data_IF_322007079478
#
_entry.id   IF_322007079478
#
_cell.length_a   1.000
_cell.length_b   1.000
_cell.length_c   1.000
_cell.angle_alpha   90.00
_cell.angle_beta   90.00
_cell.angle_gamma   90.00
#
_symmetry.space_group_name_H-M   'P 1'
#
loop_
_entity.id
_entity.type
_entity.pdbx_description
1 polymer ?
#
# COMPACT_ATOMS: atom_id res chain seq x y z
N UNK A 1 -0.67 0.41 16.61
CA UNK A 1 0.09 1.44 15.36
C UNK A 1 0.67 2.86 16.07
N UNK A 2 -0.47 3.72 16.40
CA UNK A 2 -0.42 4.99 16.87
C UNK A 2 0.01 5.05 18.64
N UNK A 3 -0.59 3.77 18.71
CA UNK A 3 -0.17 3.80 20.57
C UNK A 3 1.32 3.90 20.49
N UNK A 4 2.51 2.65 19.66
CA UNK A 4 3.40 2.45 19.91
C UNK A 4 4.33 3.64 19.66
N UNK A 5 4.14 4.67 18.97
CA UNK A 5 4.60 5.92 18.85
C UNK A 5 4.11 6.66 19.59
N UNK A 6 3.05 7.08 20.26
CA UNK A 6 2.82 8.18 21.39
C UNK A 6 1.32 7.64 21.25
N UNK A 7 0.85 7.46 22.60
CA UNK A 7 -0.14 7.14 23.29
C UNK A 7 -0.87 8.39 22.48
N UNK A 8 -0.88 9.74 22.83
CA UNK A 8 -1.97 10.86 22.50
C UNK A 8 -1.91 11.12 21.24
N UNK A 9 -0.98 10.26 20.04
CA UNK A 9 -1.72 9.85 18.94
C UNK A 9 -2.97 8.83 18.86
N UNK A 10 -3.48 8.10 19.32
CA UNK A 10 -4.26 7.29 19.25
C UNK A 10 -5.70 8.23 18.72
N UNK A 11 -5.78 9.24 18.99
CA UNK A 11 -6.77 10.09 18.57
C UNK A 11 -6.42 10.67 16.63
N UNK A 12 -5.74 10.30 16.15
CA UNK A 12 -5.67 10.51 14.76
C UNK A 12 -5.60 9.69 14.00
N UNK A 13 -6.08 8.53 14.70
CA UNK A 13 -6.66 7.20 14.30
C UNK A 13 -7.26 7.33 12.59
N UNK A 14 -8.29 8.30 12.68
CA UNK A 14 -9.15 8.48 11.54
C UNK A 14 -7.85 8.93 10.37
N UNK A 15 -7.42 9.41 10.37
CA UNK A 15 -5.66 9.98 9.47
C UNK A 15 -5.38 8.84 8.86
N UNK A 16 -4.74 7.61 9.45
CA UNK A 16 -4.14 6.81 9.14
C UNK A 16 -5.47 5.44 7.97
N UNK A 17 -6.41 5.62 8.63
CA UNK A 17 -7.52 4.97 7.62
C UNK A 17 -7.43 5.94 5.85
N UNK A 18 -7.38 7.10 5.82
CA UNK A 18 -7.43 7.58 4.85
C UNK A 18 -6.06 7.50 4.04
N UNK A 19 -5.06 7.75 4.88
CA UNK A 19 -3.52 7.21 4.43
C UNK A 19 -3.26 5.60 3.85
N UNK A 20 -3.90 5.25 4.68
CA UNK A 20 -3.63 3.18 4.16
C UNK A 20 -4.70 3.32 2.95
N UNK A 21 -5.66 4.05 2.37
CA UNK A 21 -6.38 3.70 2.09
C UNK A 21 -5.82 4.48 -0.18
N UNK A 22 -4.82 5.35 0.62
CA UNK A 22 -4.12 6.14 -0.43
C UNK A 22 -2.93 4.96 -0.52
N UNK A 23 -2.24 4.48 0.46
CA UNK A 23 -1.36 3.90 -0.05
C UNK A 23 -1.46 2.58 -0.83
N UNK A 24 -2.86 1.78 -0.53
CA UNK A 24 -3.69 1.03 -1.71
C UNK A 24 -3.68 1.69 -2.51
N UNK A 25 -4.07 2.64 -3.26
CA UNK A 25 -4.19 2.76 -4.48
C UNK A 25 -2.91 3.27 -5.22
N UNK A 26 -1.57 3.98 -4.36
CA UNK A 26 -0.81 4.18 -4.76
C UNK A 26 0.32 2.79 -5.46
N UNK A 27 -0.05 1.59 -4.46
CA UNK A 27 0.40 0.70 -4.61
C UNK A 27 0.12 -0.19 -6.14
N UNK A 28 -1.46 0.00 -6.14
CA UNK A 28 -2.22 -0.29 -7.16
C UNK A 28 -1.40 0.25 -8.73
N UNK A 29 -1.14 1.49 -8.60
CA UNK A 29 -0.51 2.37 -9.46
C UNK A 29 0.89 1.79 -9.53
N UNK A 30 1.45 1.13 -8.29
CA UNK A 30 3.15 1.33 -9.22
C UNK A 30 3.27 -0.12 -10.13
N UNK A 31 1.92 -0.96 -9.65
CA UNK A 31 2.12 -2.43 -10.71
C UNK A 31 1.67 -1.62 -12.00
N UNK A 32 0.93 -0.83 -11.90
CA UNK A 32 0.18 -0.50 -13.27
C UNK A 32 1.46 0.10 -14.15
N UNK A 33 2.13 0.71 -13.49
CA UNK A 33 3.34 1.65 -14.00
C UNK A 33 4.33 0.40 -14.55
N UNK A 34 4.66 -0.26 -13.78
CA UNK A 34 5.75 -1.74 -14.22
C UNK A 34 5.06 -2.53 -15.15
N UNK A 35 3.99 -3.11 -15.67
CA UNK A 35 3.23 -3.13 -16.59
C UNK A 35 3.52 -2.35 -17.88
N UNK A 36 3.18 -1.44 -17.80
CA UNK A 36 3.06 -0.33 -18.91
C UNK A 36 4.48 -0.40 -19.60
N UNK A 37 5.02 0.19 -18.26
CA UNK A 37 7.11 0.37 -18.78
C UNK A 37 7.42 -1.10 -19.43
N UNK A 38 6.96 -2.18 -18.91
CA UNK A 38 7.83 -3.38 -19.32
C UNK A 38 7.02 -3.87 -21.09
N UNK A 39 6.19 -2.99 -21.54
CA UNK A 39 5.85 -3.04 -23.00
C UNK A 39 6.76 -2.06 -23.80
N UNK A 40 7.01 -1.12 -22.66
CA UNK A 40 8.26 -0.04 -23.64
C UNK A 40 9.26 -0.77 -24.81
N UNK A 41 9.19 -0.16 -26.10
CA UNK A 41 10.50 -0.65 -26.94
C UNK A 41 11.40 0.47 -26.99
N UNK A 42 11.48 1.79 -26.55
CA UNK A 42 11.99 2.90 -27.07
C UNK A 42 13.36 2.88 -26.87
N UNK A 43 13.76 1.72 -25.55
CA UNK A 43 15.41 1.36 -25.35
C UNK A 43 15.85 0.27 -26.23
N UNK A 44 14.96 -0.60 -26.62
CA UNK A 44 15.30 -1.61 -27.74
C UNK A 44 15.48 -0.74 -29.41
N UNK A 45 14.55 0.51 -29.79
CA UNK A 45 14.78 0.40 -30.76
C UNK A 45 16.17 1.62 -31.23
N UNK A 46 16.68 1.54 -32.00
CA UNK A 46 18.31 1.92 -32.52
C UNK A 46 17.97 3.81 -32.85
N UNK A 47 16.70 4.02 -33.64
CA UNK A 47 16.33 5.40 -33.92
C UNK A 47 15.62 6.07 -33.13
N UNK A 48 15.55 5.60 -32.31
CA UNK A 48 14.50 6.82 -31.05
C UNK A 48 14.67 7.68 -30.87
N UNK A 49 14.08 8.46 -31.07
CA UNK A 49 14.72 10.10 -30.68
C UNK A 49 14.22 10.79 -29.07
N UNK A 50 14.83 11.82 -28.73
CA UNK A 50 14.42 12.36 -27.57
C UNK A 50 13.21 12.56 -27.22
N UNK A 51 11.85 13.14 -28.46
CA UNK A 51 10.89 12.97 -28.58
C UNK A 51 9.97 12.11 -28.35
N UNK A 52 10.63 10.96 -28.65
CA UNK A 52 9.97 9.52 -28.26
C UNK A 52 10.31 9.25 -26.67
N UNK A 53 11.18 9.28 -26.21
CA UNK A 53 12.01 8.77 -24.92
C UNK A 53 10.70 9.90 -23.99
N UNK A 54 10.15 11.54 -24.47
CA UNK A 54 9.61 12.11 -23.56
C UNK A 54 8.05 11.75 -23.69
N UNK A 55 7.83 10.96 -24.68
CA UNK A 55 6.29 10.09 -25.09
C UNK A 55 6.36 9.08 -24.08
N UNK A 56 7.09 8.32 -24.30
CA UNK A 56 7.05 6.91 -23.46
C UNK A 56 6.47 6.60 -22.16
N UNK A 57 6.61 5.34 -21.91
CA UNK A 57 5.67 4.48 -21.05
C UNK A 57 6.65 4.89 -19.87
N UNK A 58 7.98 5.34 -19.75
CA UNK A 58 8.95 5.56 -19.00
C UNK A 58 8.52 6.52 -18.27
N UNK A 59 8.89 7.79 -19.40
CA UNK A 59 8.29 8.80 -18.41
C UNK A 59 6.67 9.27 -17.68
N UNK A 60 6.08 8.36 -17.98
CA UNK A 60 4.85 8.14 -17.62
C UNK A 60 4.78 8.38 -16.02
N UNK A 61 5.86 7.16 -15.24
CA UNK A 61 5.59 7.57 -14.08
C UNK A 61 5.97 8.62 -13.41
N UNK A 62 7.38 9.38 -13.88
CA UNK A 62 7.61 10.20 -13.54
C UNK A 62 6.68 12.02 -13.68
N UNK A 63 5.89 11.61 -14.69
CA UNK A 63 5.34 12.91 -15.01
C UNK A 63 3.97 12.72 -13.92
N UNK A 64 3.32 11.32 -14.05
CA UNK A 64 2.02 11.30 -12.90
C UNK A 64 2.49 11.56 -11.58
N UNK A 65 3.91 11.31 -11.20
CA UNK A 65 4.40 12.04 -9.59
C UNK A 65 4.27 13.22 -9.80
N UNK A 66 4.67 13.95 -10.66
CA UNK A 66 4.81 15.37 -10.31
C UNK A 66 3.09 15.97 -10.48
N UNK A 67 2.31 15.52 -11.66
CA UNK A 67 1.05 15.87 -11.17
C UNK A 67 0.33 15.42 -10.32
N UNK A 68 0.17 14.65 -9.44
CA UNK A 68 0.09 14.45 -8.24
C UNK A 68 0.56 15.63 -7.43
N UNK A 69 1.94 15.28 -7.03
CA UNK A 69 2.59 16.45 -5.96
C UNK A 69 2.00 17.81 -6.44
N UNK A 70 2.15 18.44 -7.60
CA UNK A 70 1.61 19.48 -8.11
C UNK A 70 -0.14 19.72 -7.65
N UNK A 71 -1.19 18.82 -7.62
CA UNK A 71 -2.22 19.09 -7.26
C UNK A 71 -2.58 19.01 -5.79
N UNK A 72 -1.35 18.17 -5.16
CA UNK A 72 -1.25 17.72 -3.75
C UNK A 72 -1.09 18.89 -2.67
N UNK A 73 0.16 19.31 -3.04
CA UNK A 73 0.74 21.06 -2.78
C UNK A 73 -0.09 22.06 -2.97
N UNK A 74 -0.61 21.96 -4.54
CA UNK A 74 -1.61 23.05 -5.03
C UNK A 74 -2.73 23.45 -3.86
N UNK A 75 -3.55 21.98 -3.48
CA UNK A 75 -4.32 22.17 -2.81
C UNK A 75 -4.35 22.84 -1.32
N UNK A 76 -3.14 21.79 -0.84
CA UNK A 76 -2.31 22.39 0.92
C UNK A 76 -2.21 24.08 0.74
N UNK A 77 -1.33 24.91 -0.32
CA UNK A 77 -1.20 25.71 -0.25
C UNK A 77 -2.46 26.44 -0.31
N UNK A 78 -3.21 26.17 -0.90
CA UNK A 78 -5.03 27.01 -0.89
C UNK A 78 -5.55 27.05 0.16
N UNK A 79 -5.23 26.06 1.02
CA UNK A 79 -5.81 25.65 2.47
C UNK A 79 -5.16 26.30 3.68
N UNK A 80 -4.30 26.20 3.68
CA UNK A 80 -3.29 27.48 4.81
C UNK A 80 -3.39 28.70 4.15
N UNK A 81 -3.96 29.25 2.84
CA UNK A 81 -3.83 30.84 2.64
C UNK A 81 -4.81 30.85 3.44
N UNK A 82 -6.49 30.09 3.69
CA UNK A 82 -7.29 30.56 4.09
C UNK A 82 -7.15 30.37 5.39
N UNK A 83 -6.51 29.37 5.78
CA UNK A 83 -6.52 29.42 7.47
C UNK A 83 -6.15 30.04 8.44
N UNK A 84 -6.73 30.88 8.99
CA UNK A 84 -6.39 32.08 9.74
C UNK A 84 -5.96 31.49 11.30
N UNK A 85 -6.30 30.56 11.56
CA UNK A 85 -6.01 29.67 12.99
C UNK A 85 -4.39 29.01 13.11
N UNK A 86 -3.49 29.75 13.44
CA UNK A 86 -2.22 29.39 13.76
C UNK A 86 -1.95 27.75 14.55
N UNK A 87 -3.26 26.84 14.72
CA UNK A 87 -3.25 25.69 15.93
C UNK A 87 -3.57 25.00 14.79
N UNK A 88 -2.17 23.72 14.94
CA UNK A 88 -2.29 22.54 14.33
C UNK A 88 -2.77 21.67 14.64
N UNK A 89 -4.19 21.47 14.37
CA UNK A 89 -5.25 20.27 15.06
C UNK A 89 -5.06 18.85 14.34
N UNK A 90 -5.82 18.51 14.89
CA UNK A 90 -5.90 16.72 14.03
C UNK A 90 -6.46 17.19 13.17
N UNK A 91 -7.83 17.59 13.26
CA UNK A 91 -8.90 17.81 11.79
C UNK A 91 -7.87 18.39 10.52
N UNK A 92 -6.96 19.51 10.66
CA UNK A 92 -6.30 19.97 9.73
C UNK A 92 -5.48 18.89 9.20
N UNK A 93 -4.88 18.44 9.88
CA UNK A 93 -3.37 17.03 9.47
C UNK A 93 -4.50 15.72 9.07
N UNK A 94 -6.05 15.34 9.37
CA UNK A 94 -6.84 14.69 8.65
C UNK A 94 -7.19 15.29 7.53
N UNK A 95 -7.58 16.44 7.51
CA UNK A 95 -7.69 17.20 6.20
C UNK A 95 -7.06 17.08 4.93
N UNK A 96 -5.57 17.22 5.60
CA UNK A 96 -4.41 16.58 4.80
C UNK A 96 -4.41 15.35 3.83
N UNK A 97 -4.68 14.34 4.97
CA UNK A 97 -4.71 12.66 4.32
C UNK A 97 -5.95 12.51 3.42
N UNK A 98 -6.96 13.08 4.01
CA UNK A 98 -8.13 13.00 2.70
C UNK A 98 -7.53 14.05 1.15
N UNK A 99 -6.96 14.73 1.28
CA UNK A 99 -7.09 15.36 0.09
C UNK A 99 -5.85 14.89 -1.03
N UNK A 100 -5.22 14.31 0.31
CA UNK A 100 -3.85 13.02 -0.44
C UNK A 100 -4.38 11.62 -1.16
N UNK A 101 -5.97 11.07 -0.22
CA UNK A 101 -6.40 10.22 -1.01
C UNK A 101 -7.25 10.97 -2.06
N UNK A 102 -8.00 12.07 -1.58
CA UNK A 102 -8.72 12.37 -2.96
C UNK A 102 -8.32 12.77 -4.19
N UNK A 103 -6.37 13.01 -3.94
CA UNK A 103 -6.13 13.32 -5.16
C UNK A 103 -5.44 12.24 -6.00
N UNK A 104 -5.47 10.61 -5.17
CA UNK A 104 -5.12 10.04 -6.12
C UNK A 104 -6.15 8.70 -6.52
N UNK A 105 -7.63 9.05 -5.80
CA UNK A 105 -8.64 8.48 -6.87
C UNK A 105 -8.54 8.07 -8.01
N UNK A 106 -8.74 10.02 -8.61
CA UNK A 106 -8.66 10.16 -10.28
C UNK A 106 -7.64 9.95 -10.70
N UNK A 107 -6.51 9.74 -10.27
CA UNK A 107 -5.41 9.63 -10.79
C UNK A 107 -5.05 7.53 -11.34
N UNK A 108 -5.58 7.30 -10.29
CA UNK A 108 -5.82 5.80 -10.66
C UNK A 108 -6.89 5.19 -11.44
N UNK A 109 -7.90 5.73 -11.45
CA UNK A 109 -9.15 5.85 -12.47
C UNK A 109 -8.73 5.88 -13.90
N UNK A 110 -7.53 7.27 -13.98
CA UNK A 110 -6.83 7.47 -15.36
C UNK A 110 -5.95 6.17 -15.52
N UNK A 111 -5.39 5.67 -14.90
CA UNK A 111 -4.32 4.45 -15.04
C UNK A 111 -5.04 3.48 -15.14
N UNK A 112 -5.85 3.42 -14.63
CA UNK A 112 -6.69 1.60 -14.82
C UNK A 112 -7.29 1.58 -16.36
N UNK A 113 -7.75 3.18 -16.83
CA UNK A 113 -7.88 2.98 -18.22
C UNK A 113 -6.83 3.01 -19.12
N UNK A 114 -5.70 3.32 -18.86
CA UNK A 114 -4.54 3.23 -19.58
C UNK A 114 -4.13 1.98 -19.70
N UNK A 115 -4.29 1.36 -18.51
CA UNK A 115 -3.67 -0.10 -18.62
C UNK A 115 -4.48 -0.68 -19.34
N UNK A 116 -5.83 -0.75 -19.63
CA UNK A 116 -7.08 -1.32 -20.12
C UNK A 116 -6.85 -0.76 -21.76
N UNK A 117 -6.15 0.01 -22.10
CA UNK A 117 -5.85 0.03 -23.77
C UNK A 117 -5.29 -0.23 -23.84
N UNK A 118 -4.08 -0.63 -23.42
CA UNK A 118 -2.86 -1.17 -23.60
C UNK A 118 -2.59 -2.62 -23.40
N UNK A 119 -3.18 -3.23 -22.83
CA UNK A 119 -3.62 -4.77 -22.73
C UNK A 119 -4.46 -5.40 -22.01
N UNK A 120 -4.82 -6.27 -21.76
CA UNK A 120 -6.41 -7.39 -21.55
C UNK A 120 -5.70 -7.02 -19.75
N UNK A 121 -6.31 -6.54 -19.04
CA UNK A 121 -6.32 -7.22 -17.24
C UNK A 121 -6.93 -8.25 -16.91
N UNK A 122 -6.48 -9.31 -16.93
CA UNK A 122 -6.99 -10.79 -16.88
C UNK A 122 -6.90 -11.04 -15.35
N UNK A 123 -8.01 -10.76 -14.62
CA UNK A 123 -7.27 -10.14 -13.37
C UNK A 123 -7.94 -11.96 -12.48
N UNK A 124 -7.14 -12.29 -11.79
CA UNK A 124 -7.65 -14.06 -11.36
C UNK A 124 -8.24 -13.28 -9.63
N UNK A 125 -9.41 -13.24 -10.13
CA UNK A 125 -10.60 -12.76 -9.39
C UNK A 125 -10.55 -13.68 -7.80
N UNK A 126 -10.64 -15.12 -8.46
CA UNK A 126 -10.88 -16.21 -7.44
C UNK A 126 -9.51 -15.55 -6.38
N UNK A 127 -8.29 -15.95 -6.58
CA UNK A 127 -7.22 -15.76 -6.14
C UNK A 127 -6.88 -14.47 -5.23
N UNK A 128 -7.38 -13.42 -5.79
CA UNK A 128 -7.65 -12.09 -5.20
C UNK A 128 -8.36 -11.83 -4.21
N UNK A 129 -9.92 -13.08 -4.13
CA UNK A 129 -10.94 -12.92 -3.17
C UNK A 129 -10.42 -13.60 -1.89
N UNK A 130 -9.75 -15.23 -2.12
CA UNK A 130 -9.12 -15.71 -1.66
C UNK A 130 -7.76 -14.99 -0.15
N UNK A 131 -7.09 -14.01 -0.59
CA UNK A 131 -5.78 -13.48 0.04
C UNK A 131 -7.03 -12.54 0.35
N UNK A 132 -7.53 -11.37 0.13
CA UNK A 132 -8.96 -10.42 0.64
C UNK A 132 -9.48 -11.17 2.21
N UNK A 133 -9.96 -11.98 1.96
CA UNK A 133 -10.78 -13.29 2.85
C UNK A 133 -9.96 -13.31 3.82
N UNK A 134 -8.87 -13.71 3.69
CA UNK A 134 -7.55 -14.57 4.94
C UNK A 134 -6.93 -13.04 5.47
N UNK A 135 -6.83 -11.85 4.17
CA UNK A 135 -6.60 -10.72 5.45
C UNK A 135 -7.44 -10.82 5.84
N UNK A 136 -8.59 -10.53 5.80
CA UNK A 136 -9.75 -10.18 6.82
C UNK A 136 -9.45 -10.62 7.91
N UNK A 137 -9.84 -12.05 7.98
CA UNK A 137 -9.91 -13.30 8.71
C UNK A 137 -8.53 -12.86 9.83
N UNK A 138 -7.50 -12.69 9.28
CA UNK A 138 -6.28 -12.74 10.27
C UNK A 138 -6.09 -11.77 11.06
N UNK A 139 -6.70 -10.50 10.48
CA UNK A 139 -6.77 -8.94 10.82
C UNK A 139 -7.97 -8.90 11.71
N UNK A 140 -9.33 -9.31 11.98
CA UNK A 140 -9.82 -9.36 12.68
C UNK A 140 -9.63 -10.37 13.69
N UNK A 141 -9.26 -11.34 13.59
CA UNK A 141 -8.79 -12.50 14.75
C UNK A 141 -8.17 -11.59 15.60
N UNK A 142 -6.40 -11.39 14.61
CA UNK A 142 -5.39 -10.41 15.97
C UNK A 142 -5.83 -9.27 16.73
N UNK A 143 -6.82 -8.68 15.95
CA UNK A 143 -7.11 -7.84 16.94
C UNK A 143 -8.34 -7.85 17.37
N UNK A 144 -8.68 -8.57 17.66
CA UNK A 144 -9.61 -9.01 18.76
C UNK A 144 -8.86 -10.18 19.72
N UNK A 145 -8.21 -10.60 19.91
CA UNK A 145 -7.04 -10.95 20.83
C UNK A 145 -6.16 -9.88 21.02
N UNK A 146 -6.12 -8.79 20.41
CA UNK A 146 -5.37 -8.09 20.82
C UNK A 146 -6.06 -7.02 21.92
N UNK A 147 -7.61 -6.79 21.56
CA UNK A 147 -8.14 -6.36 22.77
C UNK A 147 -8.54 -6.96 23.91
N UNK A 148 -8.26 -8.34 23.81
CA UNK A 148 -8.36 -8.88 25.18
C UNK A 148 -7.90 -8.87 25.98
N UNK A 149 -5.83 -8.95 25.26
CA UNK A 149 -4.83 -9.51 25.67
C UNK A 149 -3.82 -8.87 25.72
N UNK A 150 -3.78 -7.56 25.38
CA UNK A 150 -2.66 -7.02 25.02
C UNK A 150 -3.01 -5.83 25.99
N UNK A 151 -1.66 -5.42 26.82
CA UNK A 151 -1.70 -4.46 27.45
C UNK A 151 -1.25 -3.32 27.23
N UNK A 152 -1.44 -2.32 26.97
CA UNK A 152 -1.38 -1.36 26.43
C UNK A 152 -0.36 0.11 27.37
N UNK A 153 0.51 -0.41 27.68
CA UNK A 153 1.41 0.32 28.50
C UNK A 153 2.52 1.33 27.87
N UNK A 154 2.91 2.86 28.36
CA UNK A 154 3.40 3.77 27.85
C UNK A 154 4.55 3.89 27.55
N UNK A 155 5.09 3.09 28.35
CA UNK A 155 6.80 2.83 28.23
C UNK A 155 7.01 1.66 27.10
N UNK A 156 7.37 2.24 26.01
CA UNK A 156 7.83 1.67 24.65
C UNK A 156 8.52 -0.01 24.89
N UNK A 157 9.25 0.03 25.75
CA UNK A 157 10.19 -1.21 25.93
C UNK A 157 9.54 -2.27 26.75
N UNK A 158 8.64 -1.93 27.28
CA UNK A 158 7.56 -2.82 27.86
C UNK A 158 6.42 -3.12 26.65
N UNK A 159 6.14 -2.20 26.00
CA UNK A 159 4.63 -2.41 25.39
C UNK A 159 5.01 -3.09 23.84
N UNK A 160 6.42 -2.65 22.93
CA UNK A 160 6.65 -3.61 21.97
C UNK A 160 6.91 -5.15 22.71
N UNK A 161 7.54 -5.38 23.16
CA UNK A 161 7.81 -7.05 23.78
C UNK A 161 6.31 -7.90 23.63
N UNK A 162 5.26 -7.03 24.13
CA UNK A 162 4.38 -7.56 24.82
C UNK A 162 3.29 -7.43 23.19
N UNK A 163 3.35 -6.75 22.20
CA UNK A 163 3.13 -6.35 21.07
C UNK A 163 3.80 -7.60 19.90
N UNK A 164 5.06 -7.54 20.28
CA UNK A 164 5.62 -8.77 19.00
C UNK A 164 4.94 -9.72 19.04
N UNK A 165 4.38 -11.12 19.80
CA UNK A 165 3.65 -11.88 19.80
C UNK A 165 2.35 -11.88 18.92
N UNK A 166 1.53 -10.62 18.83
CA UNK A 166 0.65 -10.84 17.95
C UNK A 166 0.92 -10.42 16.24
N UNK A 167 2.03 -9.50 16.54
CA UNK A 167 2.64 -9.18 15.09
C UNK A 167 3.11 -10.58 14.32
N UNK A 168 3.86 -11.50 15.20
CA UNK A 168 4.32 -12.54 14.98
C UNK A 168 2.69 -13.73 14.41
N UNK A 169 2.10 -13.90 15.27
CA UNK A 169 0.77 -14.46 15.37
C UNK A 169 0.26 -14.45 13.83
N UNK A 170 -0.52 -13.02 13.61
CA UNK A 170 -0.90 -12.72 12.30
C UNK A 170 -0.15 -12.60 10.99
N UNK A 171 1.55 -13.14 11.17
CA UNK A 171 1.94 -12.94 9.94
C UNK A 171 2.37 -14.58 9.67
N UNK A 172 2.57 -15.56 10.80
CA UNK A 172 2.02 -16.96 10.95
C UNK A 172 1.11 -17.90 10.92
N UNK A 173 -0.11 -16.73 11.00
CA UNK A 173 -1.62 -17.67 10.30
C UNK A 173 -1.91 -16.86 9.40
N UNK A 174 -1.44 -15.78 8.50
CA UNK A 174 -1.66 -15.48 7.26
C UNK A 174 -1.06 -16.55 5.87
N UNK A 175 0.34 -16.67 6.52
CA UNK A 175 1.29 -17.25 5.96
C UNK A 175 0.59 -18.90 6.01
N UNK A 176 0.12 -19.69 6.91
CA UNK A 176 -0.54 -20.67 7.01
C UNK A 176 -1.78 -20.73 6.19
N UNK A 177 -2.27 -19.93 6.19
CA UNK A 177 -3.95 -20.08 5.77
C UNK A 177 -3.69 -19.88 4.18
N UNK A 178 -3.17 -19.04 4.00
CA UNK A 178 -2.50 -18.90 2.23
C UNK A 178 -2.18 -20.17 1.78
N UNK A 179 -0.88 -20.95 2.12
CA UNK A 179 -0.64 -21.96 1.85
C UNK A 179 -1.61 -23.63 1.84
N UNK A 180 -2.43 -22.99 2.68
CA UNK A 180 -3.48 -24.15 2.91
C UNK A 180 -4.29 -23.95 1.79
N UNK A 181 -4.92 -23.22 1.00
CA UNK A 181 -6.13 -22.64 0.79
C UNK A 181 -5.71 -21.93 -1.10
N UNK A 182 -4.16 -21.72 -1.49
CA UNK A 182 -3.85 -21.78 -2.28
C UNK A 182 -2.90 -22.35 -3.05
N UNK A 183 -3.06 -23.14 -4.22
CA UNK A 183 -1.99 -24.31 -4.41
C UNK A 183 -0.84 -23.73 -4.96
N UNK A 184 -0.77 -22.34 -5.54
CA UNK A 184 0.59 -22.01 -5.93
C UNK A 184 1.57 -21.44 -4.87
N UNK A 185 0.81 -21.25 -3.90
CA UNK A 185 1.64 -20.68 -2.54
C UNK A 185 1.63 -22.15 -2.04
N UNK A 186 1.38 -23.24 -1.47
CA UNK A 186 1.97 -24.32 -1.58
C UNK A 186 2.72 -24.91 -2.02
N UNK A 187 2.71 -24.55 -3.64
CA UNK A 187 3.88 -25.13 -4.58
C UNK A 187 5.04 -24.54 -4.83
N UNK A 188 5.12 -22.74 -4.09
CA UNK A 188 6.31 -22.43 -3.69
C UNK A 188 7.09 -22.61 -2.31
N UNK A 189 5.84 -22.48 -1.37
CA UNK A 189 6.71 -22.75 -0.12
C UNK A 189 7.39 -24.22 0.11
N UNK A 190 6.70 -25.56 -0.55
CA UNK A 190 7.55 -26.97 -0.63
C UNK A 190 8.49 -26.44 -1.31
N UNK A 191 8.59 -25.98 -2.35
CA UNK A 191 9.97 -25.46 -2.96
C UNK A 191 11.35 -25.01 -2.36
N UNK A 192 10.62 -23.72 -1.62
CA UNK A 192 11.60 -23.33 -0.84
C UNK A 192 11.92 -24.42 0.31
N UNK A 193 11.44 -24.93 1.27
CA UNK A 193 11.72 -25.96 2.20
C UNK A 193 12.79 -26.89 1.72
N UNK A 194 12.64 -27.58 0.30
CA UNK A 194 13.05 -28.78 -0.30
C UNK A 194 14.51 -27.88 -0.62
N UNK A 195 14.70 -26.42 -1.11
CA UNK A 195 15.88 -26.21 -1.17
C UNK A 195 16.65 -25.70 -0.14
N UNK A 196 15.90 -25.59 0.85
CA UNK A 196 16.73 -24.89 2.65
C UNK A 196 17.01 -26.20 3.29
N UNK A 197 16.62 -27.63 2.57
CA UNK A 197 16.84 -29.54 3.33
C UNK A 197 17.72 -29.33 2.35
N UNK A 198 17.63 -29.13 1.19
CA UNK A 198 18.88 -29.78 0.22
C UNK A 198 20.74 -29.10 0.36
N UNK A 199 20.71 -27.55 0.89
CA UNK A 199 21.48 -27.06 1.41
C UNK A 199 22.34 -27.47 2.63
N UNK A 200 21.83 -28.09 3.87
CA UNK A 200 21.47 -28.36 5.14
C UNK A 200 22.10 -30.05 4.89
N UNK A 201 21.83 -30.55 3.99
CA UNK A 201 22.57 -31.81 3.83
C UNK A 201 23.90 -32.00 3.29
#
# INVERSE_FOLDING_TARGET
GLFMLNPIYVIASPVVIFLSLRAFLAALNSNFFLGLQGLDKVDVEKKSTFKDYAKSQLMLNPTFQLIRSAIYFGSLAIIFSVETDKNFNIELISLWALIGLLVEIPLTCYMIHLVKKQFTLDLQWSSITKYFLTCLGVLGLTYFLMQEFLVFEEAIFIFLPNLLPFIIFGGVLYFGITIIIDKRAKNLATKIFAEINSKIR
#
